data_IF_136030222115
#
_entry.id   IF_136030222115
#
_cell.length_a   1.000
_cell.length_b   1.000
_cell.length_c   1.000
_cell.angle_alpha   90.00
_cell.angle_beta   90.00
_cell.angle_gamma   90.00
#
_symmetry.space_group_name_H-M   'P 1'
#
loop_
_entity.id
_entity.type
_entity.pdbx_description
1 polymer ?
#
# COMPACT_ATOMS: atom_id res chain seq x y z
N UNK A 1 15.82 35.08 2.17
CA UNK A 1 15.74 33.67 1.77
C UNK A 1 15.58 33.16 0.71
N UNK A 2 16.98 32.61 -0.24
CA UNK A 2 16.82 32.68 -1.50
C UNK A 2 15.80 32.08 -2.53
N UNK A 3 14.96 31.02 -1.98
CA UNK A 3 13.67 30.38 -2.46
C UNK A 3 12.49 30.59 -2.51
N UNK A 4 12.02 31.79 -1.79
CA UNK A 4 10.49 32.44 -1.59
C UNK A 4 10.08 32.52 -2.86
N UNK A 5 10.56 33.18 -3.85
CA UNK A 5 10.08 33.56 -5.18
C UNK A 5 9.28 31.81 -5.69
N UNK A 6 9.72 30.93 -5.83
CA UNK A 6 8.99 29.86 -6.13
C UNK A 6 7.96 29.38 -5.12
N UNK A 7 7.65 30.06 -4.10
CA UNK A 7 6.93 28.91 -2.73
C UNK A 7 5.96 28.38 -3.10
N UNK A 8 5.12 29.58 -4.11
CA UNK A 8 3.69 29.42 -4.35
C UNK A 8 3.66 28.17 -5.09
N UNK A 9 4.25 27.59 -5.55
CA UNK A 9 4.51 26.05 -6.20
C UNK A 9 3.77 25.10 -5.25
N UNK A 10 3.83 25.06 -4.12
CA UNK A 10 3.39 24.60 -2.87
C UNK A 10 2.09 24.24 -2.82
N UNK A 11 1.03 25.18 -3.24
CA UNK A 11 0.49 25.41 -2.61
C UNK A 11 -0.80 24.94 -3.87
N UNK A 12 -0.18 24.68 -4.86
CA UNK A 12 -1.30 23.53 -5.79
C UNK A 12 -0.92 22.08 -5.74
N UNK A 13 -0.43 21.54 -4.14
CA UNK A 13 -0.29 20.16 -3.98
C UNK A 13 -2.35 19.83 -3.29
N UNK A 14 -2.59 19.01 -3.72
CA UNK A 14 -3.79 19.02 -2.81
C UNK A 14 -3.92 18.24 -1.74
N UNK A 15 -5.21 18.59 -0.98
CA UNK A 15 -5.24 18.33 0.05
C UNK A 15 -6.01 16.87 0.14
N UNK A 16 -5.41 15.96 0.65
CA UNK A 16 -5.76 14.47 0.42
C UNK A 16 -5.83 13.45 1.43
N UNK A 17 -6.53 14.25 2.63
CA UNK A 17 -6.79 13.82 3.53
C UNK A 17 -7.92 12.59 4.09
N UNK A 18 -7.81 11.72 4.33
CA UNK A 18 -8.82 10.52 4.28
C UNK A 18 -9.95 11.32 5.87
N UNK A 19 -10.93 11.55 5.79
CA UNK A 19 -11.88 11.97 6.62
C UNK A 19 -12.18 11.00 7.40
N UNK A 20 -12.19 11.63 8.85
CA UNK A 20 -12.91 10.71 9.67
C UNK A 20 -14.45 10.40 9.74
N UNK A 21 -14.65 9.54 9.85
CA UNK A 21 -14.47 8.58 10.89
C UNK A 21 -14.01 7.40 9.73
N UNK A 22 -13.72 7.38 8.63
CA UNK A 22 -13.85 6.08 7.62
C UNK A 22 -12.60 5.53 7.56
N UNK A 23 -12.45 4.15 7.18
CA UNK A 23 -11.55 3.21 7.59
C UNK A 23 -10.48 3.19 6.35
N UNK A 24 -9.25 3.08 6.29
CA UNK A 24 -8.14 3.69 5.06
C UNK A 24 -7.59 1.99 5.07
N UNK A 25 -8.20 1.95 3.60
CA UNK A 25 -8.08 0.59 2.65
C UNK A 25 -6.90 0.97 2.46
N UNK A 26 -5.69 0.27 2.54
CA UNK A 26 -4.43 0.33 1.36
C UNK A 26 -4.27 -0.86 0.28
N UNK A 27 -4.89 -1.43 -0.76
CA UNK A 27 -4.98 -2.36 -1.72
C UNK A 27 -3.59 -2.32 -2.67
N UNK A 28 -2.76 -3.19 -2.66
CA UNK A 28 -1.75 -3.26 -3.81
C UNK A 28 -1.62 -4.37 -4.88
N UNK A 29 -1.36 -4.67 -5.68
CA UNK A 29 -1.81 -5.50 -6.71
C UNK A 29 -0.47 -5.31 -7.76
N UNK A 30 -0.65 -7.03 -8.05
CA UNK A 30 0.54 -7.13 -9.26
C UNK A 30 0.56 -6.86 -10.18
N UNK A 31 1.38 -5.86 -10.97
CA UNK A 31 1.77 -5.36 -11.85
C UNK A 31 1.77 -6.20 -12.90
N UNK A 32 1.50 -6.52 -13.87
CA UNK A 32 1.54 -7.40 -15.22
C UNK A 32 2.27 -8.82 -14.77
N UNK A 33 1.54 -8.89 -13.45
CA UNK A 33 2.02 -10.13 -13.13
C UNK A 33 1.61 -11.57 -13.65
N UNK A 34 0.77 -12.05 -14.86
CA UNK A 34 0.58 -12.51 -15.48
C UNK A 34 1.75 -13.00 -16.21
N UNK A 35 2.54 -11.76 -16.71
CA UNK A 35 4.24 -12.23 -17.93
C UNK A 35 4.67 -12.33 -16.86
N UNK A 36 4.89 -11.90 -15.04
CA UNK A 36 5.76 -12.60 -14.47
C UNK A 36 6.02 -13.64 -13.86
N UNK A 37 4.67 -14.04 -13.80
CA UNK A 37 3.92 -15.79 -13.42
C UNK A 37 4.86 -16.40 -14.89
N UNK A 38 4.92 -15.89 -16.15
CA UNK A 38 5.43 -16.86 -17.09
C UNK A 38 6.85 -16.40 -16.89
N UNK A 39 7.46 -15.68 -17.12
CA UNK A 39 8.87 -15.15 -16.93
C UNK A 39 9.47 -16.29 -15.50
N UNK A 40 9.00 -16.27 -14.98
CA UNK A 40 9.58 -16.63 -13.19
C UNK A 40 9.00 -17.90 -13.34
N UNK A 41 8.30 -18.86 -14.51
CA UNK A 41 7.56 -20.15 -14.96
C UNK A 41 7.31 -20.95 -13.23
N UNK A 42 5.90 -19.90 -13.15
CA UNK A 42 5.09 -20.59 -11.36
C UNK A 42 4.12 -20.73 -12.39
N UNK A 43 4.26 -22.45 -10.39
CA UNK A 43 3.79 -23.52 -10.51
C UNK A 43 2.07 -23.08 -11.11
N UNK A 44 1.57 -23.66 -11.82
CA UNK A 44 -0.13 -23.23 -12.30
C UNK A 44 -0.79 -24.56 -11.24
N UNK A 45 -2.22 -24.17 -10.96
CA UNK A 45 -2.73 -22.89 -10.75
C UNK A 45 -2.57 -22.18 -9.82
N UNK A 46 -1.77 -22.69 -9.00
CA UNK A 46 -1.01 -21.81 -7.46
C UNK A 46 0.34 -22.31 -7.27
N UNK A 47 0.88 -21.30 -7.31
CA UNK A 47 2.47 -21.12 -6.72
C UNK A 47 2.68 -21.09 -5.36
N UNK A 48 2.83 -22.03 -4.43
CA UNK A 48 3.02 -22.11 -3.06
C UNK A 48 3.94 -20.91 -2.43
N UNK A 49 5.12 -21.03 -3.16
CA UNK A 49 6.60 -20.55 -2.78
C UNK A 49 6.27 -18.93 -2.77
N UNK A 50 5.74 -18.64 -4.17
CA UNK A 50 5.43 -17.06 -4.45
C UNK A 50 4.38 -16.39 -3.69
N UNK A 51 3.18 -17.33 -3.36
CA UNK A 51 2.21 -17.05 -1.98
C UNK A 51 3.10 -17.00 -0.83
N UNK A 52 3.63 -17.82 -0.19
CA UNK A 52 4.42 -17.64 1.13
C UNK A 52 5.39 -16.84 0.70
N UNK A 53 5.95 -16.13 -0.17
CA UNK A 53 6.44 -15.05 -0.57
C UNK A 53 5.68 -13.90 0.08
N UNK A 54 4.87 -13.59 -0.65
CA UNK A 54 3.70 -12.64 -0.80
C UNK A 54 3.01 -12.16 1.18
N UNK A 55 2.99 -13.80 1.66
CA UNK A 55 2.52 -13.57 3.01
C UNK A 55 3.49 -13.08 3.88
N UNK A 56 4.88 -13.53 3.97
CA UNK A 56 5.98 -13.07 4.41
C UNK A 56 5.87 -11.31 4.04
N UNK A 57 6.38 -10.54 2.86
CA UNK A 57 5.93 -9.15 2.25
C UNK A 57 4.97 -8.59 3.79
N UNK A 58 3.45 -9.15 3.63
CA UNK A 58 2.53 -8.72 3.95
C UNK A 58 2.93 -8.36 5.45
N UNK A 59 3.49 -9.75 6.25
CA UNK A 59 4.11 -9.91 7.67
C UNK A 59 4.70 -8.44 7.88
N UNK A 60 5.80 -8.25 7.02
CA UNK A 60 7.21 -7.23 7.12
C UNK A 60 6.49 -6.09 7.38
N UNK A 61 5.27 -5.90 6.45
CA UNK A 61 4.75 -4.48 6.39
C UNK A 61 3.76 -4.39 7.94
N UNK A 62 3.09 -5.05 8.12
CA UNK A 62 2.40 -5.50 9.54
C UNK A 62 3.25 -4.95 10.48
N UNK A 63 4.62 -5.40 10.48
CA UNK A 63 5.32 -5.10 11.75
C UNK A 63 6.10 -3.88 11.91
N UNK A 64 5.81 -3.11 10.09
CA UNK A 64 6.33 -1.96 10.47
C UNK A 64 5.75 -1.06 10.30
N UNK A 65 4.35 -1.24 10.36
CA UNK A 65 3.30 -0.24 10.24
C UNK A 65 2.40 -0.50 11.41
N UNK A 66 2.40 -0.36 12.54
CA UNK A 66 1.45 -1.31 13.59
C UNK A 66 -0.09 -0.41 13.93
N UNK A 67 -0.44 0.71 13.11
CA UNK A 67 -1.31 1.07 12.70
C UNK A 67 -2.43 0.33 11.65
N UNK A 68 -2.06 -0.71 11.06
CA UNK A 68 -2.59 -1.80 10.03
C UNK A 68 -2.86 -2.93 10.97
N UNK A 69 -4.19 -3.13 11.00
CA UNK A 69 -4.83 -4.13 12.28
C UNK A 69 -5.29 -5.46 11.36
N UNK A 70 -5.58 -5.02 10.51
CA UNK A 70 -5.88 -6.69 9.30
C UNK A 70 -5.30 -6.64 8.07
N UNK A 71 -4.88 -7.58 7.87
CA UNK A 71 -4.40 -7.49 6.17
C UNK A 71 -4.99 -8.95 5.58
N UNK A 72 -5.55 -8.68 3.91
CA UNK A 72 -5.90 -10.29 3.55
C UNK A 72 -5.30 -10.26 1.94
N UNK A 73 -4.67 -11.29 2.00
CA UNK A 73 -4.12 -11.54 0.27
C UNK A 73 -4.65 -12.15 -0.48
N UNK A 74 -4.89 -12.29 -1.74
CA UNK A 74 -5.74 -13.20 -2.71
C UNK A 74 -4.53 -13.52 -3.92
N UNK A 75 -3.75 -14.40 -4.57
CA UNK A 75 -3.40 -14.20 -6.03
C UNK A 75 -2.18 -13.50 -5.25
N UNK A 76 -2.05 -12.19 -6.50
CA UNK A 76 -1.28 -11.13 -6.57
C UNK A 76 -1.48 -10.03 -6.14
N UNK A 77 -2.47 -9.53 -5.16
CA UNK A 77 -3.17 -8.85 -4.50
C UNK A 77 -2.91 -8.82 -2.89
N UNK A 78 -2.53 -8.08 -2.19
CA UNK A 78 -2.81 -7.43 -0.83
C UNK A 78 -3.98 -6.35 -0.60
N UNK A 79 -4.38 -6.57 0.68
CA UNK A 79 -5.62 -5.38 1.24
C UNK A 79 -4.77 -4.94 3.14
N UNK A 80 -4.51 -4.01 2.88
CA UNK A 80 -4.03 -3.62 4.53
C UNK A 80 -4.96 -2.86 5.25
N UNK A 81 -5.70 -3.53 6.26
CA UNK A 81 -6.52 -2.07 6.76
C UNK A 81 -5.95 -1.20 8.14
N UNK A 82 -6.36 -0.06 8.15
CA UNK A 82 -5.73 1.01 9.09
C UNK A 82 -6.53 0.81 9.83
N UNK A 83 -6.20 1.01 11.52
CA UNK A 83 -7.23 1.35 12.49
C UNK A 83 -8.32 2.45 12.03
N UNK A 84 -9.32 2.56 12.28
CA UNK A 84 -9.98 3.98 12.16
C UNK A 84 -9.52 5.32 12.89
N UNK A 85 -8.89 4.88 14.05
CA UNK A 85 -8.45 6.19 14.88
C UNK A 85 -7.00 6.67 14.38
N UNK A 86 -6.29 5.93 13.22
CA UNK A 86 -4.95 6.31 13.02
C UNK A 86 -4.70 7.81 12.63
N UNK A 87 -3.66 8.43 12.65
CA UNK A 87 -3.33 10.17 12.52
C UNK A 87 -2.21 9.60 11.55
N UNK A 88 -1.62 8.51 11.16
CA UNK A 88 -0.31 7.64 10.32
C UNK A 88 -0.56 8.68 9.22
N UNK A 89 0.82 9.78 8.72
CA UNK A 89 0.92 10.97 7.94
C UNK A 89 -0.18 11.67 7.48
N UNK A 90 -0.77 12.24 8.83
CA UNK A 90 -2.48 13.01 8.76
C UNK A 90 -3.16 12.19 8.31
N UNK A 91 -3.47 10.92 7.59
CA UNK A 91 -4.12 10.57 6.67
C UNK A 91 -4.07 11.06 5.79
N UNK A 92 -3.07 11.43 4.89
CA UNK A 92 -2.78 11.62 3.49
C UNK A 92 -3.06 10.66 2.43
N UNK A 93 -3.90 10.16 1.44
CA UNK A 93 -3.86 9.43 0.39
C UNK A 93 -3.16 9.67 -0.41
N UNK A 94 -2.23 10.19 -0.95
CA UNK A 94 -1.84 10.30 -2.09
C UNK A 94 0.11 11.24 -1.99
N UNK A 95 1.32 10.83 -2.61
CA UNK A 95 2.21 11.30 -2.27
C UNK A 95 2.13 12.31 -4.10
#
# INVERSE_FOLDING_TARGET
MANSKYEYVKSFEPEDEVLLPNLIVVRIDGRDFRRFCEVHEFVKPNDEIALNLMNSCAVSVMEKFPDIVFSYGFSDEYSFVFKKTTTFYRRRARF
#
